data_IF_206738952529
#
_entry.id   IF_206738952529
#
_cell.length_a   1.000
_cell.length_b   1.000
_cell.length_c   1.000
_cell.angle_alpha   90.00
_cell.angle_beta   90.00
_cell.angle_gamma   90.00
#
_symmetry.space_group_name_H-M   'P 1'
#
loop_
_entity.id
_entity.type
_entity.pdbx_description
1 polymer ?
#
# COMPACT_ATOMS: atom_id res chain seq x y z
N UNK A 1 18.03 -9.31 5.37
CA UNK A 1 17.70 -8.08 3.89
C UNK A 1 15.94 -8.64 4.03
N UNK A 2 15.26 -7.81 3.43
CA UNK A 2 13.81 -7.79 3.42
C UNK A 2 12.84 -8.85 3.53
N UNK A 3 13.30 -10.09 2.90
CA UNK A 3 13.00 -11.29 2.59
C UNK A 3 13.09 -11.90 4.19
N UNK A 4 13.80 -11.96 5.13
CA UNK A 4 13.93 -12.51 6.51
C UNK A 4 12.39 -11.87 7.36
N UNK A 5 11.95 -10.83 6.67
CA UNK A 5 10.53 -10.49 7.43
C UNK A 5 9.61 -11.05 6.98
N UNK A 6 9.83 -11.29 5.67
CA UNK A 6 8.40 -11.90 5.06
C UNK A 6 8.47 -13.70 5.83
N UNK A 7 9.73 -14.23 5.74
CA UNK A 7 9.90 -15.40 6.47
C UNK A 7 9.89 -15.68 7.56
N UNK A 8 10.08 -14.92 8.63
CA UNK A 8 9.66 -14.36 9.73
C UNK A 8 8.23 -14.46 10.24
N UNK A 9 7.53 -14.46 9.16
CA UNK A 9 5.93 -14.40 9.04
C UNK A 9 5.58 -15.67 8.56
N UNK A 10 6.29 -15.88 7.22
CA UNK A 10 5.38 -17.56 6.34
C UNK A 10 6.44 -18.20 6.47
N UNK A 11 7.36 -19.09 6.85
CA UNK A 11 8.26 -19.59 6.27
C UNK A 11 8.51 -20.26 4.82
N UNK A 12 9.80 -19.86 4.49
CA UNK A 12 9.81 -20.65 3.32
C UNK A 12 9.06 -19.38 2.30
N UNK A 13 8.34 -18.47 2.49
CA UNK A 13 7.45 -17.66 1.56
C UNK A 13 7.50 -17.22 0.11
N UNK A 14 6.58 -18.32 -0.59
CA UNK A 14 6.27 -18.69 -1.93
C UNK A 14 6.19 -17.59 -2.82
N UNK A 15 5.68 -16.64 -2.51
CA UNK A 15 5.19 -15.22 -3.34
C UNK A 15 6.69 -14.22 -3.44
N UNK A 16 6.85 -13.53 -4.37
CA UNK A 16 7.17 -12.30 -4.44
C UNK A 16 7.87 -11.57 -2.83
N UNK A 17 8.72 -10.90 -2.93
CA UNK A 17 9.28 -10.19 -1.29
C UNK A 17 9.45 -8.81 -2.39
N UNK A 18 8.37 -7.95 -2.13
CA UNK A 18 7.81 -6.57 -2.80
C UNK A 18 8.38 -5.21 -1.85
N UNK A 19 8.37 -4.36 -2.15
CA UNK A 19 8.27 -3.37 -1.91
C UNK A 19 6.60 -2.42 -2.14
N UNK A 20 6.23 -1.49 -1.51
CA UNK A 20 6.28 -1.39 -0.01
C UNK A 20 6.15 -2.64 0.81
N UNK A 21 6.01 -2.39 2.13
CA UNK A 21 5.91 -3.83 3.88
C UNK A 21 6.02 -2.64 4.54
N UNK A 22 4.94 -2.83 5.27
CA UNK A 22 4.46 -2.78 6.63
C UNK A 22 5.03 -3.54 7.23
N UNK A 23 5.67 -3.44 8.12
CA UNK A 23 6.38 -4.46 9.38
C UNK A 23 6.33 -4.44 11.00
N UNK A 24 5.68 -4.83 11.69
CA UNK A 24 5.67 -5.20 12.96
C UNK A 24 6.58 -5.22 13.53
N UNK A 25 7.54 -3.84 14.63
CA UNK A 25 8.99 -3.64 14.68
C UNK A 25 9.55 -4.99 15.65
N UNK A 26 8.15 -5.27 16.21
CA UNK A 26 8.80 -6.46 17.66
C UNK A 26 8.97 -7.78 17.34
N UNK A 27 7.49 -8.55 16.39
CA UNK A 27 7.72 -9.54 15.88
C UNK A 27 9.19 -9.68 14.68
N UNK A 28 8.87 -8.70 14.08
CA UNK A 28 10.14 -8.51 12.52
C UNK A 28 9.63 -8.86 11.41
N UNK A 29 7.95 -9.53 11.72
CA UNK A 29 6.62 -9.94 10.53
C UNK A 29 6.47 -8.89 9.62
N UNK A 30 6.29 -8.87 8.63
CA UNK A 30 5.45 -8.39 7.03
C UNK A 30 4.14 -8.66 7.79
N UNK A 31 3.40 -7.54 8.18
CA UNK A 31 1.95 -7.12 8.28
C UNK A 31 1.51 -7.16 6.86
N UNK A 32 1.43 -6.18 6.15
CA UNK A 32 1.16 -6.30 4.76
C UNK A 32 1.58 -5.58 3.73
N UNK A 33 1.88 -6.11 2.74
CA UNK A 33 2.50 -5.43 1.27
C UNK A 33 1.66 -5.14 0.55
N UNK A 34 0.04 -4.73 0.42
CA UNK A 34 -1.01 -4.14 -0.33
C UNK A 34 -0.66 -2.79 -0.39
N UNK A 35 -0.23 -2.52 -1.72
CA UNK A 35 0.16 -0.60 -1.71
C UNK A 35 -0.80 -0.35 -1.56
N UNK A 36 -1.80 -0.43 -2.63
CA UNK A 36 -3.11 0.51 -2.83
C UNK A 36 -3.71 0.19 -1.47
N UNK A 37 -4.13 -0.91 -0.53
CA UNK A 37 -4.65 -0.57 0.41
C UNK A 37 -3.52 0.56 1.59
N UNK A 38 -2.60 0.10 1.49
CA UNK A 38 -1.77 1.02 2.64
C UNK A 38 -1.72 2.79 2.19
N UNK A 39 -1.82 2.99 1.08
CA UNK A 39 -2.13 4.06 0.31
C UNK A 39 -3.79 4.84 1.32
N UNK A 40 -4.79 4.34 1.09
CA UNK A 40 -5.73 4.77 1.61
C UNK A 40 -6.00 4.18 3.46
N UNK A 41 -5.53 3.33 4.29
CA UNK A 41 -5.19 2.92 5.27
C UNK A 41 -4.81 4.56 5.77
N UNK A 42 -3.67 4.99 5.51
CA UNK A 42 -2.47 5.84 6.00
C UNK A 42 -3.88 7.60 5.72
N UNK A 43 -4.49 7.52 5.40
CA UNK A 43 -5.47 9.05 5.34
C UNK A 43 -6.97 8.65 6.28
N UNK A 44 -7.00 7.39 6.42
CA UNK A 44 -8.37 6.94 7.28
C UNK A 44 -8.39 6.32 8.22
N UNK A 45 -7.08 5.33 8.87
CA UNK A 45 -7.09 4.63 10.16
C UNK A 45 -6.13 5.42 10.72
N UNK A 46 -5.13 6.14 10.48
CA UNK A 46 -4.16 7.06 10.86
C UNK A 46 -4.48 8.47 11.43
N UNK A 47 -5.36 8.65 11.52
CA UNK A 47 -6.47 10.01 11.28
C UNK A 47 -6.15 10.60 12.52
N UNK A 48 -5.74 10.34 13.37
CA UNK A 48 -5.50 10.44 14.98
C UNK A 48 -4.23 10.75 14.83
N UNK A 49 -3.12 10.47 14.44
CA UNK A 49 -1.87 10.86 13.85
C UNK A 49 -1.04 11.72 12.96
N UNK A 50 -2.38 12.11 12.09
CA UNK A 50 -1.95 13.45 11.37
C UNK A 50 -1.58 14.51 12.11
N UNK A 51 -0.86 15.19 11.67
CA UNK A 51 -0.34 16.68 11.55
C UNK A 51 -1.07 17.45 11.55
N UNK A 52 -1.43 18.57 12.11
CA UNK A 52 -2.47 20.21 11.99
C UNK A 52 -2.60 20.27 10.45
N UNK A 53 -3.48 20.92 9.81
CA UNK A 53 -3.92 21.13 8.62
C UNK A 53 -3.35 20.07 7.47
N UNK A 54 -3.54 18.55 8.04
CA UNK A 54 -3.13 17.16 7.03
C UNK A 54 -4.43 17.14 5.95
N UNK A 55 -4.09 17.32 4.55
CA UNK A 55 -5.70 17.47 3.84
C UNK A 55 -5.66 15.86 3.59
N UNK A 56 -7.01 16.30 3.38
CA UNK A 56 -8.51 14.83 2.86
C UNK A 56 -7.99 14.36 1.08
N UNK A 57 -6.68 13.53 1.36
CA UNK A 57 -6.41 12.80 0.34
C UNK A 57 -7.65 11.80 -0.62
N UNK A 58 -8.48 11.01 0.56
CA UNK A 58 -9.40 10.14 0.40
C UNK A 58 -11.01 10.62 1.15
N UNK A 59 -11.29 11.87 0.66
CA UNK A 59 -12.69 12.01 1.63
C UNK A 59 -14.04 11.43 0.97
N UNK A 60 -14.91 11.31 1.72
CA UNK A 60 -16.01 10.55 1.44
C UNK A 60 -16.71 10.78 0.09
N UNK A 61 -16.91 12.51 0.01
CA UNK A 61 -17.73 12.42 -1.42
C UNK A 61 -16.97 12.13 -2.68
N UNK A 62 -15.58 11.94 -2.52
CA UNK A 62 -15.34 12.18 -3.36
C UNK A 62 -14.60 10.84 -4.21
N UNK A 63 -14.37 9.69 -3.17
CA UNK A 63 -14.22 8.42 -3.22
C UNK A 63 -14.45 7.65 -5.01
N UNK A 64 -15.67 7.93 -5.15
CA UNK A 64 -16.01 6.96 -6.17
C UNK A 64 -15.29 7.60 -7.98
N UNK A 65 -15.58 8.62 -7.43
CA UNK A 65 -14.42 9.15 -8.48
C UNK A 65 -13.17 9.30 -8.46
N UNK A 66 -12.86 9.33 -7.32
CA UNK A 66 -10.83 8.91 -7.02
C UNK A 66 -10.63 7.46 -7.72
N UNK A 67 -11.59 6.26 -7.17
CA UNK A 67 -11.41 4.84 -8.06
C UNK A 67 -11.34 4.99 -9.07
N UNK A 68 -12.62 5.16 -9.53
CA UNK A 68 -12.71 5.28 -11.07
C UNK A 68 -11.65 5.85 -12.04
N UNK A 69 -10.86 7.23 -11.34
CA UNK A 69 -9.58 7.50 -12.61
C UNK A 69 -8.77 6.67 -12.19
N UNK A 70 -8.09 6.36 -10.81
CA UNK A 70 -7.11 5.74 -10.52
C UNK A 70 -7.14 4.35 -11.07
N UNK A 71 -8.37 3.79 -11.19
CA UNK A 71 -8.29 2.09 -11.96
C UNK A 71 -8.09 2.51 -13.33
N UNK A 72 -8.66 3.33 -13.96
CA UNK A 72 -7.97 3.77 -15.12
C UNK A 72 -6.57 4.07 -15.49
N UNK A 73 -5.99 5.15 -14.80
CA UNK A 73 -4.50 4.94 -14.15
C UNK A 73 -3.27 3.81 -14.32
N UNK A 74 -3.94 3.08 -13.32
CA UNK A 74 -3.26 2.06 -12.99
C UNK A 74 -3.10 1.11 -13.97
N UNK A 75 -4.17 1.05 -14.58
CA UNK A 75 -4.04 -0.67 -15.76
C UNK A 75 -3.56 0.33 -17.16
N UNK A 76 -4.06 1.91 -17.40
CA UNK A 76 -3.00 2.05 -18.77
C UNK A 76 -1.85 2.77 -19.44
N UNK A 77 -1.51 3.32 -17.17
CA UNK A 77 -0.43 3.77 -17.51
C UNK A 77 0.71 3.41 -16.66
N UNK A 78 0.63 3.12 -14.79
CA UNK A 78 1.61 3.08 -14.02
C UNK A 78 1.68 1.19 -14.27
N UNK A 79 1.01 0.34 -14.69
CA UNK A 79 1.58 -0.64 -15.33
C UNK A 79 1.69 -1.25 -16.63
N UNK A 80 1.29 -0.20 -17.71
CA UNK A 80 0.93 0.17 -18.96
C UNK A 80 2.41 0.22 -19.50
N UNK A 81 3.32 0.88 -18.69
CA UNK A 81 5.16 1.16 -18.97
C UNK A 81 5.10 -0.32 -18.85
N UNK A 82 5.17 -0.90 -17.80
CA UNK A 82 6.15 -2.31 -17.56
C UNK A 82 5.25 -3.32 -18.57
N UNK A 83 4.26 -3.09 -19.14
CA UNK A 83 3.89 -4.34 -20.26
C UNK A 83 4.20 -3.61 -21.56
N UNK A 84 5.06 -2.63 -22.08
CA UNK A 84 6.03 -2.17 -23.14
C UNK A 84 7.27 -2.58 -22.93
N UNK A 85 7.90 -2.48 -22.08
CA UNK A 85 9.24 -2.81 -21.46
C UNK A 85 9.35 -4.24 -21.39
#
# INVERSE_FOLDING_TARGET
YLRDAYNKRIPDYPKGVTVPAIVEVATGQVVTNDFAQITLDFPTEWTAHHRDGAPQLYPEPLRDEIDEVAQRIYTEVNNGVYRCG
#
